data_IF_160565452857
#
_entry.id   IF_160565452857
#
_cell.length_a   1.000
_cell.length_b   1.000
_cell.length_c   1.000
_cell.angle_alpha   90.00
_cell.angle_beta   90.00
_cell.angle_gamma   90.00
#
_symmetry.space_group_name_H-M   'P 1'
#
loop_
_entity.id
_entity.type
_entity.pdbx_description
1 polymer ?
#
# COMPACT_ATOMS: atom_id res chain seq x y z
N UNK A 1 -5.18 -17.22 -6.86
CA UNK A 1 -4.85 -15.89 -6.23
C UNK A 1 -6.21 -15.37 -5.49
N UNK A 2 -6.37 -15.03 -4.76
CA UNK A 2 -7.59 -14.63 -4.28
C UNK A 2 -7.32 -13.11 -4.21
N UNK A 3 -8.64 -12.47 -4.71
CA UNK A 3 -8.70 -10.63 -5.06
C UNK A 3 -9.08 -10.42 -3.45
N UNK A 4 -9.95 -11.13 -2.29
CA UNK A 4 -10.40 -10.60 -0.93
C UNK A 4 -9.04 -10.28 -0.23
N UNK A 5 -8.00 -11.91 -0.76
CA UNK A 5 -6.77 -11.64 -0.06
C UNK A 5 -5.54 -10.47 -0.07
N UNK A 6 -5.64 -10.07 -1.09
CA UNK A 6 -4.88 -8.67 -1.85
C UNK A 6 -5.88 -7.77 -1.75
N UNK A 7 -7.06 -7.56 -1.39
CA UNK A 7 -7.57 -6.17 -0.95
C UNK A 7 -7.54 -5.92 0.70
N UNK A 8 -7.24 -7.40 1.50
CA UNK A 8 -7.04 -7.19 2.92
C UNK A 8 -5.44 -6.79 3.00
N UNK A 9 -4.54 -7.22 2.28
CA UNK A 9 -3.21 -6.99 2.14
C UNK A 9 -3.03 -5.23 1.95
N UNK A 10 -3.50 -4.65 0.84
CA UNK A 10 -3.31 -3.76 0.84
C UNK A 10 -4.20 -2.41 1.69
N UNK A 11 -5.00 -3.05 2.63
CA UNK A 11 -5.69 -2.50 3.63
C UNK A 11 -4.90 -2.44 4.90
N UNK A 12 -4.12 -3.38 4.77
CA UNK A 12 -2.78 -3.51 5.99
C UNK A 12 -2.02 -2.04 5.60
N UNK A 13 -1.62 -2.15 4.35
CA UNK A 13 -0.18 -1.54 3.85
C UNK A 13 -0.60 -0.08 3.96
N UNK A 14 -2.10 0.36 3.61
CA UNK A 14 -2.93 1.86 3.75
C UNK A 14 -2.93 1.92 5.24
N UNK A 15 -3.15 1.55 6.11
CA UNK A 15 -2.98 1.17 7.56
C UNK A 15 -1.70 1.88 7.89
N UNK A 16 -0.73 0.57 7.69
CA UNK A 16 0.40 1.21 8.02
C UNK A 16 1.29 2.47 7.46
N UNK A 17 1.00 3.00 6.32
CA UNK A 17 1.13 3.89 5.50
C UNK A 17 0.76 4.98 5.81
N UNK A 18 -0.33 5.15 6.58
CA UNK A 18 -0.97 6.44 7.06
C UNK A 18 -0.51 6.28 8.63
N UNK A 19 -0.01 5.47 9.58
CA UNK A 19 0.73 5.88 10.71
C UNK A 19 1.93 6.19 10.61
N UNK A 20 2.77 5.61 9.42
CA UNK A 20 4.19 6.00 9.55
C UNK A 20 4.08 7.51 8.76
N UNK A 21 3.28 8.01 8.04
CA UNK A 21 2.77 9.69 7.35
C UNK A 21 2.44 10.35 8.79
N UNK A 22 1.39 10.18 9.66
CA UNK A 22 1.37 10.73 10.63
C UNK A 22 2.16 10.75 11.71
N UNK A 23 3.16 9.21 11.62
CA UNK A 23 4.58 10.01 12.83
C UNK A 23 5.85 10.57 12.38
N UNK A 24 5.58 10.76 10.95
CA UNK A 24 7.23 11.42 10.81
C UNK A 24 7.34 12.82 11.27
N UNK A 25 5.90 13.17 11.25
CA UNK A 25 6.33 15.17 11.44
C UNK A 25 6.75 14.75 13.17
N UNK A 26 6.71 14.12 13.89
CA UNK A 26 7.02 14.13 14.97
C UNK A 26 8.16 14.06 15.41
N UNK A 27 8.96 13.43 14.49
CA UNK A 27 9.94 12.91 14.28
C UNK A 27 11.06 14.40 14.33
N UNK A 28 10.47 15.71 13.05
CA UNK A 28 10.99 16.79 13.32
C UNK A 28 10.94 17.83 14.49
N UNK A 29 10.30 17.28 15.40
CA UNK A 29 10.29 17.68 16.96
C UNK A 29 11.69 18.25 16.73
N UNK A 30 12.64 19.13 17.62
CA UNK A 30 13.88 18.68 17.77
C UNK A 30 13.91 18.57 19.57
N UNK A 31 13.95 17.72 20.06
CA UNK A 31 14.26 17.84 21.26
C UNK A 31 15.28 18.67 21.89
N UNK A 32 14.43 19.48 23.09
CA UNK A 32 15.86 20.63 23.55
C UNK A 32 16.29 19.68 24.31
N UNK A 33 17.85 19.82 24.20
CA UNK A 33 19.01 19.13 24.44
C UNK A 33 20.24 19.60 24.50
N UNK A 34 20.10 21.40 24.64
CA UNK A 34 21.32 22.26 24.42
C UNK A 34 22.27 22.17 23.09
N UNK A 35 23.42 22.41 23.15
CA UNK A 35 24.64 22.84 22.06
C UNK A 35 24.60 21.72 21.41
N UNK A 36 24.39 20.46 21.44
CA UNK A 36 24.97 18.80 20.80
C UNK A 36 23.75 18.87 19.89
N UNK A 37 22.63 19.86 19.58
CA UNK A 37 21.33 19.76 18.65
C UNK A 37 21.52 19.36 17.07
N UNK A 38 22.04 19.87 16.68
CA UNK A 38 22.75 20.31 15.15
C UNK A 38 22.90 18.82 14.37
N UNK A 39 23.41 18.04 14.46
CA UNK A 39 23.65 16.77 14.28
C UNK A 39 22.60 15.81 14.66
N UNK A 40 21.81 16.23 15.58
CA UNK A 40 20.67 15.06 16.06
C UNK A 40 19.55 15.65 15.53
N UNK A 41 19.16 17.05 15.04
CA UNK A 41 18.45 17.98 14.36
C UNK A 41 18.31 17.36 12.66
N UNK A 42 19.61 17.11 12.30
CA UNK A 42 19.97 16.51 10.86
C UNK A 42 19.60 15.22 10.73
N UNK A 43 20.01 14.17 11.47
CA UNK A 43 20.00 13.00 11.84
C UNK A 43 18.44 12.80 11.66
N UNK A 44 17.05 13.34 12.56
CA UNK A 44 16.17 13.38 12.76
C UNK A 44 15.27 13.73 11.86
N UNK A 45 15.72 14.68 10.93
CA UNK A 45 15.38 15.48 9.71
C UNK A 45 15.10 14.57 8.71
N UNK A 46 16.55 13.55 8.18
CA UNK A 46 17.03 12.87 7.67
C UNK A 46 15.96 11.07 7.57
N UNK A 47 16.04 11.13 8.74
CA UNK A 47 15.09 10.07 9.62
C UNK A 47 13.49 10.19 8.69
N UNK A 48 12.91 11.49 9.16
CA UNK A 48 11.57 11.74 9.03
C UNK A 48 11.08 11.86 7.72
N UNK A 49 12.50 12.24 6.30
CA UNK A 49 12.31 12.12 5.38
C UNK A 49 12.61 10.59 4.55
N UNK A 50 13.15 9.76 4.91
CA UNK A 50 13.23 8.00 5.34
C UNK A 50 11.82 7.71 5.60
N UNK A 51 11.27 7.94 6.22
CA UNK A 51 9.66 7.66 6.70
C UNK A 51 8.71 7.74 5.84
N UNK A 52 9.07 9.20 5.92
CA UNK A 52 7.52 9.72 4.35
C UNK A 52 8.11 9.18 3.42
N UNK A 53 9.31 8.56 3.06
CA UNK A 53 9.58 8.03 1.30
C UNK A 53 8.63 6.37 1.55
N UNK A 54 8.92 5.73 2.82
CA UNK A 54 8.43 4.67 3.15
C UNK A 54 6.98 3.97 3.09
N UNK A 55 6.05 5.55 3.84
CA UNK A 55 4.93 5.77 3.69
C UNK A 55 4.49 5.62 2.65
N UNK A 56 4.65 6.39 1.27
CA UNK A 56 4.79 6.08 -0.33
C UNK A 56 4.56 5.11 -0.92
N UNK A 57 5.86 4.46 -0.69
CA UNK A 57 6.12 3.37 -1.29
C UNK A 57 5.17 2.18 -0.56
N UNK A 58 4.60 2.00 0.37
CA UNK A 58 3.75 1.35 0.94
C UNK A 58 2.57 1.77 0.59
N UNK A 59 2.05 2.66 -0.02
CA UNK A 59 1.15 3.47 -0.53
C UNK A 59 0.90 2.84 -1.52
N UNK A 60 2.03 3.48 -2.59
CA UNK A 60 2.07 2.82 -3.80
C UNK A 60 1.55 1.32 -4.01
N UNK A 61 2.80 0.16 -3.26
CA UNK A 61 2.33 -0.95 -2.84
C UNK A 61 0.90 -1.21 -2.90
N UNK A 62 0.04 -0.61 -1.87
CA UNK A 62 -1.43 -1.09 -1.49
C UNK A 62 -2.09 -0.98 -3.04
N UNK A 63 -1.85 0.24 -3.57
CA UNK A 63 -2.70 0.35 -5.10
C UNK A 63 -1.90 -0.42 -5.68
N UNK A 64 -0.62 -1.02 -6.31
CA UNK A 64 -1.18 -2.23 -7.02
C UNK A 64 -1.18 -3.65 -6.64
N UNK A 65 -1.45 -4.19 -5.29
CA UNK A 65 -2.72 -4.44 -5.19
C UNK A 65 -3.66 -4.55 -4.89
N UNK A 66 -4.40 -3.51 -5.16
CA UNK A 66 -6.05 -2.83 -5.73
C UNK A 66 -6.08 -3.81 -6.72
N UNK A 67 -5.23 -2.87 -7.79
CA UNK A 67 -5.12 -2.80 -9.16
C UNK A 67 -5.08 -4.77 -9.75
N UNK A 68 -4.29 -5.49 -9.17
CA UNK A 68 -4.20 -6.80 -9.12
C UNK A 68 -5.21 -7.54 -8.97
N UNK A 69 -5.70 -6.74 -7.97
CA UNK A 69 -7.22 -7.96 -7.02
C UNK A 69 -8.40 -7.42 -8.38
N UNK A 70 -8.51 -6.22 -8.60
CA UNK A 70 -9.39 -5.64 -9.84
C UNK A 70 -9.58 -6.40 -11.11
N UNK A 71 -8.13 -6.74 -11.95
CA UNK A 71 -7.77 -7.72 -12.72
C UNK A 71 -8.22 -9.09 -12.76
N UNK A 72 -7.94 -9.57 -11.55
CA UNK A 72 -7.85 -11.02 -11.36
C UNK A 72 -9.67 -11.34 -11.10
N UNK A 73 -10.20 -10.34 -11.05
CA UNK A 73 -11.71 -10.46 -10.46
C UNK A 73 -12.39 -9.86 -11.82
N UNK A 74 -11.94 -9.37 -13.11
CA UNK A 74 -12.22 -9.36 -14.62
C UNK A 74 -11.96 -10.50 -15.21
N UNK A 75 -10.64 -10.80 -14.90
CA UNK A 75 -10.39 -12.15 -15.79
C UNK A 75 -11.22 -13.39 -15.18
N UNK A 76 -11.20 -13.36 -13.68
CA UNK A 76 -12.50 -15.01 -13.72
C UNK A 76 -13.90 -14.16 -14.14
N UNK A 77 -14.54 -13.58 -14.00
CA UNK A 77 -15.74 -13.05 -14.88
C UNK A 77 -15.76 -13.45 -16.32
N UNK A 78 -14.63 -12.97 -16.99
CA UNK A 78 -14.49 -13.18 -18.34
C UNK A 78 -14.19 -14.95 -18.52
N UNK A 79 -13.76 -15.56 -17.69
CA UNK A 79 -13.64 -17.30 -17.71
C UNK A 79 -14.97 -17.45 -17.31
N UNK A 80 -15.76 -17.23 -16.90
CA UNK A 80 -17.03 -17.60 -16.62
C UNK A 80 -18.15 -17.63 -17.54
N UNK A 81 -17.89 -16.07 -17.99
CA UNK A 81 -18.73 -15.94 -19.41
C UNK A 81 -18.40 -16.69 -20.62
N UNK A 82 -17.00 -17.00 -20.72
CA UNK A 82 -16.68 -18.00 -21.78
C UNK A 82 -17.11 -19.18 -22.10
N UNK A 83 -17.49 -19.62 -20.20
CA UNK A 83 -17.48 -21.17 -20.21
C UNK A 83 -19.25 -21.31 -20.50
N UNK A 84 -19.91 -20.49 -19.93
CA UNK A 84 -21.28 -20.20 -19.96
C UNK A 84 -21.80 -19.78 -21.63
N UNK A 85 -21.04 -19.31 -22.71
CA UNK A 85 -21.42 -19.13 -23.91
C UNK A 85 -20.71 -20.68 -24.92
N UNK A 86 -19.48 -21.33 -24.04
CA UNK A 86 -19.27 -22.73 -24.68
C UNK A 86 -20.87 -23.70 -24.33
N UNK A 87 -20.81 -23.87 -22.85
CA UNK A 87 -21.89 -24.91 -22.62
C UNK A 87 -23.15 -24.36 -23.15
N UNK A 88 -23.63 -22.92 -24.04
CA UNK A 88 -24.85 -22.98 -24.28
C UNK A 88 -24.64 -23.70 -26.01
N UNK A 89 -23.72 -23.13 -26.78
CA UNK A 89 -23.57 -23.14 -28.00
C UNK A 89 -23.58 -25.28 -27.68
N UNK A 90 -23.27 -25.79 -26.89
CA UNK A 90 -23.22 -27.52 -27.07
C UNK A 90 -24.37 -28.70 -26.39
N UNK A 91 -25.08 -27.41 -25.96
CA UNK A 91 -26.75 -28.25 -25.60
C UNK A 91 -27.61 -27.88 -27.23
N UNK A 92 -28.01 -29.23 -27.03
CA UNK A 92 -28.78 -29.30 -28.30
C UNK A 92 -29.74 -29.03 -28.35
#
# INVERSE_FOLDING_TARGET
MDPAALESAAGILEATGTELADGAPGLRTRPDLGVSTDEVATALAALAEAVAAVATEVGSTAESLRTTAADVRATDQAVAASSQQRRAVLAP
#
